data_IF_270040780144
#
_entry.id   IF_270040780144
#
_cell.length_a   1.000
_cell.length_b   1.000
_cell.length_c   1.000
_cell.angle_alpha   90.00
_cell.angle_beta   90.00
_cell.angle_gamma   90.00
#
_symmetry.space_group_name_H-M   'P 1'
#
loop_
_entity.id
_entity.type
_entity.pdbx_description
1 polymer ?
#
# COMPACT_ATOMS: atom_id res chain seq x y z
N UNK A 1 18.86 -22.23 -20.69
CA UNK A 1 17.85 -21.03 -19.97
C UNK A 1 16.79 -20.57 -20.48
N UNK A 2 15.37 -20.50 -20.39
CA UNK A 2 14.80 -19.56 -21.05
C UNK A 2 14.56 -18.27 -20.38
N UNK A 3 14.61 -17.18 -21.29
CA UNK A 3 14.13 -15.61 -20.66
C UNK A 3 12.50 -15.67 -20.66
N UNK A 4 11.98 -15.46 -19.83
CA UNK A 4 10.52 -14.67 -19.55
C UNK A 4 10.48 -13.37 -19.76
N UNK A 5 9.58 -12.87 -19.95
CA UNK A 5 9.08 -11.09 -20.33
C UNK A 5 8.06 -11.14 -19.38
N UNK A 6 8.30 -10.29 -18.19
CA UNK A 6 7.50 -9.83 -16.60
C UNK A 6 7.09 -8.83 -17.01
N UNK A 7 5.86 -8.21 -16.89
CA UNK A 7 5.22 -7.02 -16.72
C UNK A 7 5.27 -6.73 -15.64
N UNK A 8 5.78 -5.23 -15.12
CA UNK A 8 5.78 -4.49 -13.76
C UNK A 8 4.92 -3.41 -13.80
N UNK A 9 4.49 -3.62 -12.77
CA UNK A 9 2.82 -2.27 -12.62
C UNK A 9 4.16 -1.34 -11.22
N UNK A 10 3.88 -0.31 -11.73
CA UNK A 10 3.93 0.90 -10.76
C UNK A 10 2.75 1.60 -10.40
N UNK A 11 2.51 1.17 -8.91
CA UNK A 11 1.58 2.07 -8.48
C UNK A 11 1.81 3.31 -7.94
N UNK A 12 0.62 4.34 -8.36
CA UNK A 12 0.89 5.76 -8.00
C UNK A 12 -0.69 5.97 -7.26
N UNK A 13 -0.22 7.13 -6.35
CA UNK A 13 -1.48 7.55 -5.52
C UNK A 13 -2.40 8.42 -6.33
N UNK A 14 -3.64 8.45 -6.39
CA UNK A 14 -4.56 9.53 -6.72
C UNK A 14 -4.70 10.64 -6.00
N UNK A 15 -4.36 10.76 -4.85
CA UNK A 15 -4.51 11.88 -3.70
C UNK A 15 -3.11 12.78 -3.95
N UNK A 16 -1.74 12.29 -3.76
CA UNK A 16 -0.70 12.55 -3.79
C UNK A 16 0.60 12.42 -4.93
N UNK A 17 0.23 12.15 -5.56
CA UNK A 17 1.25 11.06 -7.20
C UNK A 17 2.32 10.77 -6.59
N UNK A 18 2.04 10.20 -5.34
CA UNK A 18 3.47 9.37 -5.26
C UNK A 18 3.49 8.27 -5.54
N UNK A 19 4.57 7.95 -6.38
CA UNK A 19 4.76 6.46 -6.79
C UNK A 19 5.56 5.47 -5.52
N UNK A 20 4.65 3.83 -5.96
CA UNK A 20 5.83 3.38 -5.22
C UNK A 20 7.52 3.03 -5.78
N UNK A 21 7.91 3.27 -5.25
CA UNK A 21 9.32 3.22 -5.08
C UNK A 21 10.33 2.20 -5.00
N UNK A 22 11.51 1.77 -4.90
CA UNK A 22 12.59 0.56 -5.24
C UNK A 22 12.34 0.17 -3.81
N UNK A 23 12.21 0.40 -2.61
CA UNK A 23 12.06 0.25 -1.52
C UNK A 23 10.30 0.31 -1.03
N UNK A 24 9.23 0.56 -1.63
CA UNK A 24 8.33 -0.23 -1.83
C UNK A 24 8.52 -1.66 -2.61
N UNK A 25 8.71 -2.98 -2.52
CA UNK A 25 8.32 -4.39 -3.07
C UNK A 25 7.75 -3.76 -4.43
N UNK A 26 8.61 -3.79 -5.49
CA UNK A 26 7.58 -3.23 -7.09
C UNK A 26 7.17 -4.65 -6.92
N UNK A 27 5.34 -4.92 -7.51
CA UNK A 27 4.58 -5.60 -7.79
C UNK A 27 4.64 -6.39 -8.96
N UNK A 28 4.55 -7.60 -9.21
CA UNK A 28 4.61 -8.26 -10.51
C UNK A 28 3.02 -8.99 -10.34
N UNK A 29 2.57 -9.34 -11.60
CA UNK A 29 1.66 -9.82 -12.10
C UNK A 29 1.41 -10.11 -13.34
N UNK A 30 0.56 -11.38 -13.64
CA UNK A 30 0.20 -11.41 -14.96
C UNK A 30 -0.84 -10.94 -15.31
N UNK A 31 -1.89 -10.16 -14.96
CA UNK A 31 -2.76 -8.98 -15.26
C UNK A 31 -2.63 -7.65 -14.26
N UNK A 32 -2.99 -6.85 -14.17
CA UNK A 32 -3.53 -5.50 -13.47
C UNK A 32 -3.67 -6.06 -12.37
N UNK A 33 -4.51 -6.52 -12.12
CA UNK A 33 -5.97 -6.56 -11.24
C UNK A 33 -5.13 -7.66 -10.72
N UNK A 34 -4.27 -8.65 -10.48
CA UNK A 34 -3.33 -9.26 -9.48
C UNK A 34 -2.20 -8.67 -9.32
N UNK A 35 -1.96 -7.71 -9.55
CA UNK A 35 -0.63 -6.47 -9.17
C UNK A 35 -1.76 -5.65 -8.34
N UNK A 36 -2.86 -5.09 -8.55
CA UNK A 36 -3.61 -4.87 -7.70
C UNK A 36 -3.85 -5.44 -6.08
N UNK A 37 -4.41 -6.57 -6.25
CA UNK A 37 -4.90 -7.67 -5.80
C UNK A 37 -3.32 -7.62 -4.75
N UNK A 38 -2.21 -8.10 -4.94
CA UNK A 38 -1.79 -8.07 -4.14
C UNK A 38 -0.45 -6.75 -3.62
N UNK A 39 -0.87 -5.69 -4.05
CA UNK A 39 -0.56 -4.24 -3.69
C UNK A 39 -1.88 -3.92 -2.57
N UNK A 40 -2.52 -4.52 -2.86
CA UNK A 40 -4.09 -4.16 -1.46
C UNK A 40 -4.51 -4.85 -0.70
N UNK A 41 -4.07 -6.67 -0.81
CA UNK A 41 -4.31 -7.12 -0.05
C UNK A 41 -3.40 -8.04 1.27
N UNK A 42 -2.26 -6.80 1.35
CA UNK A 42 -1.88 -7.32 2.46
C UNK A 42 -1.60 -6.52 3.87
N UNK A 43 -3.14 -7.36 4.30
CA UNK A 43 -3.63 -6.67 5.26
C UNK A 43 -3.43 -7.14 6.59
N UNK A 44 -2.79 -8.04 6.72
CA UNK A 44 -1.96 -8.69 7.49
C UNK A 44 -0.35 -8.18 8.64
N UNK A 45 -0.31 -7.06 7.61
CA UNK A 45 0.81 -5.78 8.31
C UNK A 45 -0.06 -5.24 9.17
N UNK A 46 -0.04 -4.91 10.11
CA UNK A 46 -0.77 -4.11 11.04
C UNK A 46 -0.52 -2.45 10.56
N UNK A 47 0.92 -2.59 9.58
CA UNK A 47 1.47 -1.59 8.74
C UNK A 47 0.69 -1.62 7.50
N UNK A 48 -1.08 -1.73 7.38
CA UNK A 48 -0.91 -1.66 5.75
C UNK A 48 -0.26 -1.38 4.95
N UNK A 49 0.08 -1.43 3.72
CA UNK A 49 0.24 -0.96 2.19
C UNK A 49 -0.85 -0.28 1.80
N UNK A 50 -0.94 -0.46 1.12
CA UNK A 50 -1.94 0.90 0.02
C UNK A 50 -3.26 0.36 -0.52
N UNK A 51 -4.29 1.64 -0.30
CA UNK A 51 -5.77 0.85 -0.51
C UNK A 51 -6.29 1.48 -1.31
N UNK A 52 -7.24 0.78 -1.82
CA UNK A 52 -8.68 0.87 -2.95
C UNK A 52 -9.51 1.38 -2.19
N UNK A 53 -10.35 2.96 -2.46
CA UNK A 53 -11.33 3.08 -2.05
C UNK A 53 -12.61 2.45 -2.69
N UNK A 54 -14.08 2.98 -2.34
CA UNK A 54 -15.20 2.54 -2.60
C UNK A 54 -15.07 2.34 -4.57
N UNK A 55 -14.71 3.75 -5.04
CA UNK A 55 -14.98 4.60 -6.27
C UNK A 55 -13.46 3.88 -7.00
N UNK A 56 -12.75 3.47 -6.49
CA UNK A 56 -11.72 2.69 -7.52
C UNK A 56 -9.98 3.63 -7.27
N UNK A 57 -10.59 4.35 -6.05
CA UNK A 57 -9.05 5.60 -5.91
C UNK A 57 -7.74 4.38 -5.21
N UNK A 58 -6.89 4.25 -5.71
CA UNK A 58 -5.72 3.62 -4.88
C UNK A 58 -4.67 4.59 -4.53
N UNK A 59 -4.37 4.80 -3.09
CA UNK A 59 -3.97 5.53 -2.09
C UNK A 59 -2.75 5.44 -1.22
N UNK A 60 -1.67 5.48 -1.14
CA UNK A 60 -0.69 5.47 -0.44
C UNK A 60 -0.74 5.78 1.16
N UNK A 61 -0.17 4.84 1.70
CA UNK A 61 -0.46 4.63 3.56
C UNK A 61 0.93 5.50 4.20
N UNK A 62 1.65 6.53 3.68
CA UNK A 62 3.02 7.21 3.76
C UNK A 62 2.38 8.38 4.11
N UNK A 63 1.83 9.32 3.46
CA UNK A 63 1.18 10.55 3.58
C UNK A 63 0.66 10.69 4.65
N UNK A 64 0.43 10.71 5.78
CA UNK A 64 -0.43 11.50 6.68
C UNK A 64 -0.67 12.84 6.86
N UNK A 65 -1.81 12.59 5.83
CA UNK A 65 -2.69 13.94 5.72
C UNK A 65 -4.46 13.24 6.17
N UNK A 66 -5.16 14.25 6.59
CA UNK A 66 -6.59 13.74 6.70
C UNK A 66 -7.18 12.78 5.59
N UNK A 67 -7.18 13.25 4.14
CA UNK A 67 -7.43 12.89 2.92
C UNK A 67 -6.66 11.45 3.07
N UNK A 68 -5.82 10.99 3.34
CA UNK A 68 -4.89 9.54 3.43
C UNK A 68 -5.66 8.76 4.63
N UNK A 69 -5.83 9.67 5.74
CA UNK A 69 -6.31 8.47 6.79
C UNK A 69 -7.97 8.14 6.66
N UNK A 70 -8.67 9.18 6.28
CA UNK A 70 -9.78 8.85 5.65
C UNK A 70 -10.27 8.03 4.83
N UNK A 71 -9.74 7.71 3.79
CA UNK A 71 -10.06 6.42 2.75
C UNK A 71 -9.20 4.96 3.78
N UNK A 72 -8.25 5.52 4.14
CA UNK A 72 -7.84 3.78 4.94
C UNK A 72 -8.60 3.59 5.89
N UNK A 73 -8.91 4.10 6.52
CA UNK A 73 -9.99 4.08 7.84
C UNK A 73 -11.28 3.76 7.17
N UNK A 74 -12.06 4.16 6.04
CA UNK A 74 -13.01 3.56 5.35
C UNK A 74 -12.97 2.47 5.19
N UNK A 75 -11.71 1.76 4.68
CA UNK A 75 -11.58 0.49 4.27
C UNK A 75 -11.13 -0.58 5.53
N UNK A 76 -11.32 0.21 6.68
CA UNK A 76 -11.01 -0.77 8.25
C UNK A 76 -9.43 -0.63 8.39
N UNK A 77 -8.37 0.20 7.89
CA UNK A 77 -6.99 -0.23 8.36
C UNK A 77 -6.62 1.12 8.67
N UNK A 78 -5.78 0.85 9.35
CA UNK A 78 -4.57 2.16 9.94
C UNK A 78 -3.91 2.40 8.69
N UNK A 79 -3.25 3.77 9.09
CA UNK A 79 -2.07 4.30 8.83
C UNK A 79 -1.17 4.02 9.35
N UNK A 80 -0.30 3.31 8.66
CA UNK A 80 1.26 2.70 9.74
C UNK A 80 2.16 3.60 8.90
N UNK A 81 2.60 4.12 10.22
CA UNK A 81 4.41 4.37 9.99
C UNK A 81 5.23 3.13 10.50
N UNK A 82 5.81 2.31 9.49
CA UNK A 82 6.87 1.21 9.96
C UNK A 82 7.39 1.66 11.61
N UNK A 83 6.83 1.63 12.59
CA UNK A 83 7.62 2.16 13.81
C UNK A 83 6.81 1.34 15.20
N UNK A 84 7.38 0.04 15.04
CA UNK A 84 7.38 -0.96 16.30
C UNK A 84 7.29 0.08 17.82
N UNK A 85 6.25 0.51 18.31
CA UNK A 85 6.66 1.22 19.37
C UNK A 85 6.46 0.78 20.48
N UNK A 86 7.25 0.38 20.94
CA UNK A 86 7.92 -0.18 22.52
C UNK A 86 7.41 0.18 23.32
N UNK A 87 6.07 0.58 24.07
CA UNK A 87 5.62 0.68 25.11
C UNK A 87 6.43 0.32 26.16
N UNK A 88 7.17 1.23 26.92
CA UNK A 88 7.69 1.18 28.33
C UNK A 88 6.73 0.90 29.56
N UNK A 89 6.15 -0.34 29.76
CA UNK A 89 5.56 -0.64 31.25
C UNK A 89 6.70 0.39 32.75
N UNK A 90 6.06 1.20 32.82
CA UNK A 90 6.43 1.89 34.13
C UNK A 90 5.54 1.36 35.47
N UNK A 91 6.61 0.26 35.19
CA UNK A 91 6.18 -0.47 37.06
C UNK A 91 4.82 -1.35 36.68
#
# INVERSE_FOLDING_TARGET
MATRRITLYIAKCDLCGRRADDDEYAMYGDTPEEAVQQMTGNTADDGGGWTIDPVGRLVCNLVKDAAHEDVHAAAGKRMSACAMSVGFASN
#
